data_IF_794947406318
#
_entry.id   IF_794947406318
#
_cell.length_a   1.000
_cell.length_b   1.000
_cell.length_c   1.000
_cell.angle_alpha   90.00
_cell.angle_beta   90.00
_cell.angle_gamma   90.00
#
_symmetry.space_group_name_H-M   'P 1'
#
loop_
_entity.id
_entity.type
_entity.pdbx_description
1 polymer ?
#
# COMPACT_ATOMS: atom_id res chain seq x y z
N UNK A 1 -3.10 30.49 -0.87
CA UNK A 1 -2.59 29.83 0.37
C UNK A 1 -1.30 29.03 0.55
N UNK A 2 -0.36 29.92 1.35
CA UNK A 2 0.95 29.16 1.36
C UNK A 2 0.55 28.16 2.52
N UNK A 3 0.76 26.64 1.92
CA UNK A 3 0.54 25.63 2.76
C UNK A 3 2.05 25.67 3.22
N UNK A 4 2.11 25.73 4.99
CA UNK A 4 2.84 24.94 5.54
C UNK A 4 3.50 23.86 5.12
N UNK A 5 4.92 23.72 4.90
CA UNK A 5 5.42 22.32 4.60
C UNK A 5 5.36 21.49 5.07
N UNK A 6 5.50 21.62 6.53
CA UNK A 6 5.10 20.49 7.34
C UNK A 6 3.74 20.35 7.63
N UNK A 7 2.50 20.84 7.23
CA UNK A 7 0.83 20.59 7.38
C UNK A 7 1.04 19.42 6.27
N UNK A 8 1.67 19.67 4.84
CA UNK A 8 1.78 18.94 3.44
C UNK A 8 2.28 17.59 4.24
N UNK A 9 3.59 17.44 5.24
CA UNK A 9 3.69 16.23 5.32
C UNK A 9 3.41 15.36 6.39
N UNK A 10 2.55 16.21 6.75
CA UNK A 10 1.73 16.11 8.16
C UNK A 10 0.45 15.26 7.51
N UNK A 11 -0.38 15.36 6.35
CA UNK A 11 -1.23 15.38 5.64
C UNK A 11 -1.07 13.78 4.53
N UNK A 12 0.41 13.71 3.95
CA UNK A 12 0.78 12.30 3.41
C UNK A 12 0.51 11.62 4.77
N UNK A 13 1.96 11.88 5.43
CA UNK A 13 1.62 10.93 6.86
C UNK A 13 0.55 10.16 7.29
N UNK A 14 -0.42 11.10 7.21
CA UNK A 14 -2.22 10.78 8.15
C UNK A 14 -2.98 9.58 6.82
N UNK A 15 -2.49 9.93 5.54
CA UNK A 15 -2.88 9.05 4.30
C UNK A 15 -2.36 7.34 4.83
N UNK A 16 -1.06 7.31 5.54
CA UNK A 16 -0.23 6.10 6.06
C UNK A 16 -0.91 5.48 7.15
N UNK A 17 -1.03 7.04 8.12
CA UNK A 17 -1.66 6.19 9.20
C UNK A 17 -3.06 5.47 9.30
N UNK A 18 -3.96 6.15 8.63
CA UNK A 18 -5.15 5.41 7.79
C UNK A 18 -5.06 4.11 7.28
N UNK A 19 -3.81 3.48 6.88
CA UNK A 19 -3.73 1.80 6.62
C UNK A 19 -3.84 1.15 7.69
N UNK A 20 -4.07 1.22 8.76
CA UNK A 20 -4.08 0.57 10.35
C UNK A 20 -5.49 0.15 10.15
N UNK A 21 -6.72 1.01 10.02
CA UNK A 21 -8.05 0.30 9.67
C UNK A 21 -8.27 -0.56 8.60
N UNK A 22 -7.37 -0.97 7.70
CA UNK A 22 -7.73 -1.57 6.68
C UNK A 22 -7.35 -3.30 7.14
N UNK A 23 -6.53 -3.32 8.46
CA UNK A 23 -5.81 -4.34 8.90
C UNK A 23 -6.77 -4.79 9.67
N UNK A 24 -7.56 -3.40 10.65
CA UNK A 24 -8.20 -3.62 11.85
C UNK A 24 -9.51 -4.19 11.41
N UNK A 25 -10.04 -3.65 10.31
CA UNK A 25 -10.88 -4.53 9.53
C UNK A 25 -11.45 -5.87 8.91
N UNK A 26 -10.46 -6.29 8.30
CA UNK A 26 -9.93 -7.13 7.76
C UNK A 26 -10.26 -8.69 8.02
N UNK A 27 -11.14 -9.49 8.18
CA UNK A 27 -11.53 -10.68 9.13
C UNK A 27 -10.43 -12.13 8.48
N UNK A 28 -10.12 -11.69 7.46
CA UNK A 28 -9.11 -13.04 7.09
C UNK A 28 -7.79 -12.28 7.64
N UNK A 29 -7.20 -11.14 7.94
CA UNK A 29 -6.21 -10.87 8.53
C UNK A 29 -6.06 -11.23 10.04
N UNK A 30 -7.31 -10.59 10.70
CA UNK A 30 -8.01 -11.16 12.06
C UNK A 30 -7.69 -12.38 12.33
N UNK A 31 -8.08 -13.56 11.33
CA UNK A 31 -8.03 -14.99 11.40
C UNK A 31 -6.64 -15.51 12.09
N UNK A 32 -5.97 -14.74 11.32
CA UNK A 32 -4.39 -15.10 11.37
C UNK A 32 -3.57 -14.98 13.18
N UNK A 33 -2.87 -16.10 13.60
CA UNK A 33 -2.01 -15.67 14.65
C UNK A 33 -1.40 -14.60 14.58
N UNK A 34 -1.10 -13.70 15.72
CA UNK A 34 -0.36 -12.42 16.37
C UNK A 34 0.94 -12.63 14.79
N UNK A 35 1.86 -13.59 15.62
CA UNK A 35 3.18 -13.33 15.08
C UNK A 35 3.35 -13.57 13.31
N UNK A 36 1.79 -14.23 12.60
CA UNK A 36 1.90 -14.21 10.99
C UNK A 36 1.28 -12.65 11.02
N UNK A 37 0.09 -11.86 11.96
CA UNK A 37 -0.04 -10.57 11.33
C UNK A 37 1.30 -9.77 11.66
N UNK A 38 1.85 -9.56 12.89
CA UNK A 38 2.88 -8.77 13.05
C UNK A 38 3.70 -8.85 11.79
N UNK A 39 4.08 -9.78 11.42
CA UNK A 39 4.91 -10.53 10.07
C UNK A 39 4.56 -9.49 8.75
N UNK A 40 3.39 -10.03 8.76
CA UNK A 40 2.50 -9.64 7.44
C UNK A 40 2.36 -7.45 7.88
N UNK A 41 1.76 -7.26 8.36
CA UNK A 41 2.22 -6.02 8.74
C UNK A 41 3.17 -5.32 8.39
N UNK A 42 4.12 -5.59 9.69
CA UNK A 42 5.77 -5.15 9.04
C UNK A 42 6.15 -5.35 7.62
N UNK A 43 5.78 -6.15 6.98
CA UNK A 43 6.26 -6.05 5.56
C UNK A 43 5.70 -5.51 4.42
N UNK A 44 3.83 -5.45 4.94
CA UNK A 44 3.18 -4.65 4.25
C UNK A 44 2.57 -3.54 4.14
N UNK A 45 3.03 -2.68 5.02
CA UNK A 45 2.47 -1.55 5.47
C UNK A 45 2.61 -0.34 4.77
N UNK A 46 4.29 -0.42 4.41
CA UNK A 46 4.62 0.77 3.50
C UNK A 46 3.86 0.71 2.71
N UNK A 47 3.64 -0.84 1.33
CA UNK A 47 2.66 -1.02 0.50
C UNK A 47 1.24 -0.06 0.40
N UNK A 48 0.79 -1.04 1.55
CA UNK A 48 -0.74 -0.88 1.67
C UNK A 48 -0.57 0.80 2.10
N UNK A 49 0.05 1.49 2.68
CA UNK A 49 -0.11 2.44 2.94
C UNK A 49 -0.13 3.85 2.07
N UNK A 50 1.60 3.51 0.84
CA UNK A 50 1.58 4.43 0.20
C UNK A 50 0.71 4.37 -0.98
N UNK A 51 0.27 2.98 -1.62
CA UNK A 51 -0.86 2.97 -2.55
C UNK A 51 -2.34 3.44 -1.78
N UNK A 52 -2.52 3.31 -0.79
CA UNK A 52 -3.76 4.18 -0.20
C UNK A 52 -3.39 5.56 -0.73
N UNK A 53 -2.33 6.02 0.09
CA UNK A 53 -1.98 7.36 -0.22
C UNK A 53 -1.95 7.97 -1.66
N UNK A 54 -1.49 7.12 -2.55
CA UNK A 54 -1.38 7.36 -4.09
C UNK A 54 -2.88 7.52 -4.70
N UNK A 55 -3.80 6.56 -4.46
CA UNK A 55 -5.00 6.31 -4.44
C UNK A 55 -5.57 7.51 -4.07
N UNK A 56 -5.79 8.09 -2.83
CA UNK A 56 -6.64 9.41 -2.41
C UNK A 56 -6.09 10.36 -3.12
N UNK A 57 -4.75 10.67 -3.13
CA UNK A 57 -4.17 11.77 -3.79
C UNK A 57 -4.91 11.90 -5.42
N UNK A 58 -5.01 10.63 -5.89
CA UNK A 58 -5.62 10.58 -7.19
C UNK A 58 -6.96 11.00 -7.08
N UNK A 59 -8.11 10.60 -6.56
CA UNK A 59 -9.06 10.77 -6.37
C UNK A 59 -9.14 12.31 -6.09
N UNK A 60 -8.20 12.88 -5.44
CA UNK A 60 -8.84 14.37 -4.34
C UNK A 60 -7.97 15.60 -5.45
N UNK A 61 -7.67 14.40 -6.70
CA UNK A 61 -6.50 15.78 -7.43
C UNK A 61 -5.71 16.66 -7.29
N UNK A 62 -4.94 16.13 -5.21
CA UNK A 62 -4.09 17.20 -5.19
C UNK A 62 -2.96 17.49 -5.61
N UNK A 63 -2.12 16.67 -6.06
CA UNK A 63 -1.13 17.08 -6.83
C UNK A 63 -1.69 18.00 -8.31
N UNK A 64 -2.83 18.30 -8.73
CA UNK A 64 -2.94 19.14 -9.89
C UNK A 64 -2.89 20.56 -9.43
N UNK A 65 -2.49 20.74 -7.99
CA UNK A 65 -2.60 21.98 -7.76
C UNK A 65 -1.07 22.18 -7.45
N UNK A 66 -0.28 23.32 -8.11
CA UNK A 66 1.16 24.13 -8.33
C UNK A 66 1.61 23.86 -7.42
N UNK A 67 1.03 24.49 -6.49
CA UNK A 67 1.33 24.96 -4.96
C UNK A 67 1.77 23.51 -3.97
N UNK A 68 1.36 22.65 -4.24
CA UNK A 68 1.22 21.32 -3.60
C UNK A 68 2.28 20.46 -4.51
N UNK A 69 2.00 20.36 -5.72
CA UNK A 69 3.18 19.44 -6.38
C UNK A 69 4.68 19.98 -6.06
N UNK A 70 4.85 21.53 -6.64
CA UNK A 70 6.23 22.43 -5.93
C UNK A 70 6.44 21.84 -4.34
N UNK A 71 5.72 22.31 -3.56
CA UNK A 71 6.15 21.71 -1.95
C UNK A 71 6.13 20.26 -1.74
N UNK A 72 5.66 19.23 -2.51
CA UNK A 72 6.13 17.71 -2.54
C UNK A 72 7.16 18.03 -3.23
N UNK A 73 7.29 18.33 -4.66
CA UNK A 73 8.81 18.24 -5.08
C UNK A 73 9.64 18.76 -4.20
N UNK A 74 9.97 19.66 -3.10
CA UNK A 74 11.02 20.04 -2.19
C UNK A 74 10.79 19.01 -1.13
N UNK A 75 9.94 18.64 -0.88
CA UNK A 75 10.51 17.97 0.35
C UNK A 75 10.85 15.90 0.01
N UNK A 76 10.28 15.54 -0.77
CA UNK A 76 10.31 14.46 -1.01
C UNK A 76 11.47 14.12 -2.42
N UNK A 77 11.77 15.36 -3.50
CA UNK A 77 12.74 15.11 -4.10
C UNK A 77 11.71 14.85 -6.04
N UNK A 78 12.26 15.76 -6.75
CA UNK A 78 11.73 15.46 -8.21
C UNK A 78 11.46 14.00 -9.01
N UNK A 79 12.64 13.22 -8.83
CA UNK A 79 12.53 11.66 -9.04
C UNK A 79 11.57 10.75 -8.57
N UNK A 80 10.96 11.23 -6.90
CA UNK A 80 10.40 10.47 -6.31
C UNK A 80 8.61 10.69 -6.14
N UNK A 81 9.11 11.98 -6.71
CA UNK A 81 7.34 12.81 -7.06
C UNK A 81 7.00 12.49 -8.60
N UNK A 82 7.95 12.28 -9.52
CA UNK A 82 8.02 11.84 -11.11
C UNK A 82 7.51 10.56 -11.30
N UNK A 83 8.33 9.33 -10.62
CA UNK A 83 7.85 8.04 -10.07
C UNK A 83 6.45 7.76 -9.22
N UNK A 84 6.13 8.89 -8.70
CA UNK A 84 4.58 8.67 -7.76
C UNK A 84 3.66 9.34 -8.73
N UNK A 85 3.88 10.06 -9.51
CA UNK A 85 2.61 10.79 -10.02
C UNK A 85 2.85 9.41 -11.46
N UNK A 86 3.61 8.56 -11.87
CA UNK A 86 4.01 7.32 -13.28
C UNK A 86 2.83 6.59 -12.60
N UNK A 87 2.61 6.57 -11.09
CA UNK A 87 2.09 5.57 -10.36
C UNK A 87 0.47 5.96 -10.14
N UNK A 88 0.26 7.01 -9.61
CA UNK A 88 -0.59 7.49 -9.76
C UNK A 88 -1.97 7.80 -10.78
N UNK A 89 -1.32 7.81 -12.07
CA UNK A 89 -1.72 7.95 -13.47
C UNK A 89 -2.21 6.66 -14.12
N UNK A 90 -1.14 5.63 -13.58
CA UNK A 90 -1.95 4.23 -13.70
C UNK A 90 -2.75 3.81 -12.57
N UNK A 91 -2.87 4.05 -11.58
CA UNK A 91 -4.40 4.03 -10.69
C UNK A 91 -6.22 4.09 -11.82
N UNK A 92 -5.87 3.67 -12.30
CA UNK A 92 -7.42 4.19 -12.72
C UNK A 92 -8.02 3.00 -12.31
N UNK A 93 -8.62 2.56 -11.32
CA UNK A 93 -9.40 1.70 -10.57
C UNK A 93 -10.46 2.35 -9.91
N UNK A 94 -11.40 1.94 -9.56
CA UNK A 94 -12.77 2.32 -8.85
C UNK A 94 -12.20 1.78 -7.69
N UNK A 95 -13.42 1.93 -6.25
CA UNK A 95 -12.89 2.26 -5.27
C UNK A 95 -12.74 0.49 -4.29
N UNK A 96 -13.74 -0.23 -4.66
CA UNK A 96 -14.09 -1.85 -5.09
C UNK A 96 -12.88 -2.67 -5.26
N UNK A 97 -12.79 -1.99 -6.67
CA UNK A 97 -11.40 -2.62 -7.08
C UNK A 97 -10.17 -2.91 -6.51
N UNK A 98 -9.83 -1.29 -5.81
CA UNK A 98 -8.59 -1.13 -5.21
C UNK A 98 -8.44 -2.03 -3.67
N UNK A 99 -9.92 -1.94 -3.09
CA UNK A 99 -9.82 -2.57 -1.84
C UNK A 99 -9.39 -3.75 -2.16
N UNK A 100 -9.92 -5.04 -3.08
CA UNK A 100 -9.08 -5.89 -3.68
C UNK A 100 -7.75 -6.59 -3.79
N UNK A 101 -7.52 -5.23 -4.15
CA UNK A 101 -6.01 -4.50 -4.67
C UNK A 101 -5.03 -4.68 -3.71
N UNK A 102 -5.78 -3.85 -2.54
CA UNK A 102 -4.91 -3.96 -0.72
C UNK A 102 -4.91 -4.61 -0.57
N UNK A 103 -6.27 -6.01 -0.24
CA UNK A 103 -5.88 -6.90 0.38
C UNK A 103 -4.96 -8.02 -0.31
N UNK A 104 -4.91 -8.16 -1.53
CA UNK A 104 -3.88 -9.09 -1.98
C UNK A 104 -2.15 -8.46 -1.77
N UNK A 105 -2.33 -7.00 -1.42
CA UNK A 105 -0.67 -6.66 -1.17
C UNK A 105 -0.31 -7.20 0.17
N UNK A 106 -1.31 -7.29 1.00
CA UNK A 106 -1.51 -7.12 2.96
C UNK A 106 -1.02 -8.82 3.17
N UNK A 107 -1.45 -9.64 2.07
CA UNK A 107 -1.39 -10.99 1.95
C UNK A 107 -0.42 -11.51 1.11
N UNK A 108 0.61 -10.62 0.61
CA UNK A 108 1.45 -10.77 -0.33
C UNK A 108 3.22 -11.09 0.50
N UNK A 109 3.47 -12.20 -0.60
CA UNK A 109 4.87 -12.52 -0.09
C UNK A 109 5.92 -11.96 -0.01
N UNK A 110 6.05 -10.34 -1.22
CA UNK A 110 7.02 -10.02 -1.70
C UNK A 110 8.07 -9.46 -0.73
N UNK A 111 8.39 -9.49 0.35
CA UNK A 111 9.63 -8.89 0.77
C UNK A 111 10.00 -10.35 1.48
N UNK A 112 9.60 -11.17 0.74
CA UNK A 112 10.71 -12.70 0.73
C UNK A 112 11.86 -13.11 -0.10
N UNK A 113 11.30 -12.06 -1.13
CA UNK A 113 12.06 -11.89 -2.58
C UNK A 113 13.51 -11.05 -2.21
N UNK A 114 13.26 -9.78 -1.22
CA UNK A 114 14.71 -9.21 -0.66
C UNK A 114 15.86 -10.48 -0.63
N UNK A 115 16.88 -10.14 -1.09
CA UNK A 115 18.28 -11.00 -0.84
C UNK A 115 19.12 -9.69 0.55
N UNK A 116 17.86 -9.98 1.86
CA UNK A 116 18.66 -9.04 3.06
C UNK A 116 19.56 -10.00 3.51
N UNK A 117 20.46 -9.40 4.09
CA UNK A 117 21.79 -10.64 5.06
C UNK A 117 21.02 -10.66 6.47
N UNK A 118 19.72 -10.70 6.70
CA UNK A 118 19.01 -11.18 7.71
C UNK A 118 18.53 -12.18 7.60
N UNK A 119 18.18 -13.23 8.46
CA UNK A 119 17.17 -14.19 8.15
C UNK A 119 15.95 -13.94 7.83
N UNK A 120 15.35 -14.26 7.58
CA UNK A 120 13.69 -14.07 7.10
C UNK A 120 13.11 -14.36 8.30
N UNK A 121 12.25 -13.89 9.05
CA UNK A 121 11.39 -13.68 9.79
C UNK A 121 10.30 -14.69 8.81
N UNK A 122 10.40 -16.27 9.13
CA UNK A 122 9.09 -16.92 8.27
C UNK A 122 7.85 -17.02 9.44
N UNK A 123 7.07 -16.76 8.51
CA UNK A 123 5.36 -17.15 8.54
C UNK A 123 5.07 -18.41 9.33
N UNK A 124 4.66 -18.72 10.27
CA UNK A 124 3.97 -20.01 10.70
C UNK A 124 3.04 -20.90 9.70
N UNK A 125 2.12 -20.00 9.13
CA UNK A 125 1.23 -20.44 8.54
C UNK A 125 1.14 -20.05 6.78
N UNK A 126 2.05 -20.25 6.28
CA UNK A 126 1.86 -19.96 4.86
C UNK A 126 1.07 -19.93 3.93
N UNK A 127 0.50 -21.49 4.11
CA UNK A 127 -0.35 -22.45 3.45
C UNK A 127 -1.98 -21.26 3.67
N UNK A 128 -2.27 -21.37 4.74
CA UNK A 128 -3.52 -20.30 5.10
C UNK A 128 -3.41 -18.81 4.43
N UNK A 129 -2.01 -18.26 4.60
CA UNK A 129 -2.02 -17.22 3.73
C UNK A 129 -1.84 -17.15 2.31
N UNK A 130 -1.34 -18.08 1.34
CA UNK A 130 -1.17 -18.10 0.15
C UNK A 130 -2.87 -18.40 -0.55
N UNK A 131 -3.84 -19.52 1.03
CA UNK A 131 -4.96 -19.71 0.23
C UNK A 131 -5.71 -18.11 0.36
N UNK A 132 -5.83 -17.16 1.74
CA UNK A 132 -6.92 -16.24 1.54
C UNK A 132 -5.91 -15.14 0.56
N UNK A 133 -4.43 -15.25 0.10
CA UNK A 133 -4.44 -14.19 -1.34
C UNK A 133 -4.45 -14.70 -2.43
N UNK A 134 -4.95 -16.15 -2.54
CA UNK A 134 -5.58 -16.26 -3.80
C UNK A 134 -7.10 -16.30 -3.96
N UNK A 135 -7.69 -16.42 -2.83
CA UNK A 135 -8.87 -15.78 -2.99
C UNK A 135 -9.53 -14.78 -3.03
N UNK A 136 -8.90 -13.75 -3.07
CA UNK A 136 -8.26 -12.13 -3.02
C UNK A 136 -8.30 -11.91 -4.72
N UNK A 137 -7.23 -12.64 -5.21
CA UNK A 137 -6.88 -12.98 -6.85
C UNK A 137 -8.00 -13.13 -7.27
N UNK A 138 -8.51 -14.17 -7.21
CA UNK A 138 -9.59 -14.54 -8.07
C UNK A 138 -11.08 -13.83 -7.83
N UNK A 139 -11.38 -13.49 -6.46
CA UNK A 139 -12.05 -12.36 -6.30
C UNK A 139 -11.85 -11.09 -7.44
N UNK A 140 -10.70 -10.52 -7.39
CA UNK A 140 -10.19 -9.12 -7.73
C UNK A 140 -10.84 -9.72 -9.81
N UNK A 141 -10.06 -11.02 -10.01
CA UNK A 141 -10.74 -11.13 -11.52
C UNK A 141 -12.15 -11.21 -12.06
N UNK A 142 -12.35 -12.12 -10.92
CA UNK A 142 -14.00 -12.17 -11.25
C UNK A 142 -15.05 -10.81 -10.88
N UNK A 143 -14.47 -9.81 -10.44
CA UNK A 143 -14.68 -8.44 -10.58
C UNK A 143 -14.65 -7.83 -11.57
N UNK A 144 -13.48 -8.09 -11.89
CA UNK A 144 -13.30 -6.98 -13.69
C UNK A 144 -14.15 -8.18 -14.90
N UNK A 145 -14.02 -9.18 -14.72
CA UNK A 145 -15.07 -9.98 -15.45
C UNK A 145 -16.42 -9.32 -15.52
N UNK A 146 -16.97 -9.11 -14.58
CA UNK A 146 -18.44 -8.48 -13.72
C UNK A 146 -18.36 -7.74 -14.52
N UNK A 147 -17.37 -6.25 -14.28
CA UNK A 147 -17.63 -5.09 -14.31
C UNK A 147 -17.19 -4.77 -16.30
N UNK A 148 -16.25 -5.41 -16.38
CA UNK A 148 -15.75 -5.56 -18.22
C UNK A 148 -15.56 -6.52 -18.96
N UNK A 149 -15.60 -6.85 -20.29
CA UNK A 149 -15.31 -8.32 -20.67
C UNK A 149 -14.22 -8.47 -20.42
N UNK A 150 -13.89 -9.98 -20.80
CA UNK A 150 -12.67 -10.70 -21.24
C UNK A 150 -11.57 -9.78 -21.37
N UNK A 151 -11.36 -9.36 -22.43
CA UNK A 151 -10.43 -8.58 -23.09
C UNK A 151 -9.76 -7.46 -21.86
N UNK A 152 -10.61 -6.51 -21.95
CA UNK A 152 -10.56 -5.38 -21.02
C UNK A 152 -10.08 -5.90 -19.48
N UNK A 153 -10.29 -6.72 -18.90
CA UNK A 153 -10.76 -7.58 -18.08
C UNK A 153 -8.97 -8.03 -18.01
N UNK A 154 -8.25 -8.59 -18.83
CA UNK A 154 -7.19 -8.96 -18.55
C UNK A 154 -6.16 -7.59 -19.09
N UNK A 155 -6.39 -6.59 -19.73
CA UNK A 155 -5.98 -5.11 -19.78
C UNK A 155 -5.48 -4.68 -18.03
N UNK A 156 -6.85 -4.26 -17.57
CA UNK A 156 -6.80 -4.00 -15.99
C UNK A 156 -6.05 -4.80 -15.38
N UNK A 157 -6.45 -6.22 -15.37
CA UNK A 157 -5.03 -6.48 -14.35
C UNK A 157 -4.23 -6.86 -14.68
N UNK A 158 -3.44 -6.94 -15.76
CA UNK A 158 -1.74 -6.55 -16.33
C UNK A 158 -1.57 -5.06 -16.12
N UNK A 159 -2.07 -4.25 -16.10
CA UNK A 159 -1.57 -2.68 -16.20
C UNK A 159 -1.71 -2.70 -14.47
N UNK A 160 -2.55 -3.26 -13.82
CA UNK A 160 -2.27 -3.67 -11.82
C UNK A 160 -1.08 -4.15 -11.69
N UNK A 161 -0.91 -5.23 -11.93
CA UNK A 161 0.68 -6.15 -12.01
C UNK A 161 1.57 -4.68 -12.27
N UNK A 162 1.63 -4.52 -13.34
CA UNK A 162 2.63 -3.25 -13.93
C UNK A 162 2.75 -2.16 -12.78
N UNK A 163 1.67 -1.43 -12.21
CA UNK A 163 1.47 -0.56 -11.12
C UNK A 163 2.17 -1.28 -9.93
N UNK A 164 1.99 -2.13 -9.62
CA UNK A 164 2.52 -2.77 -8.46
C UNK A 164 4.08 -2.70 -8.42
N UNK A 165 5.08 -3.32 -9.42
CA UNK A 165 5.92 -3.11 -10.00
C UNK A 165 6.66 -1.19 -10.03
N UNK A 166 5.97 -0.63 -10.74
CA UNK A 166 6.11 0.71 -10.45
C UNK A 166 6.38 1.32 -9.42
N UNK A 167 5.31 1.15 -8.32
CA UNK A 167 4.90 1.11 -7.28
C UNK A 167 6.01 0.55 -6.25
N UNK A 168 6.52 -0.33 -6.41
CA UNK A 168 7.44 -1.13 -5.56
C UNK A 168 8.91 -0.41 -5.64
N UNK A 169 9.49 0.32 -6.67
CA UNK A 169 10.41 0.99 -7.10
C UNK A 169 10.58 2.09 -6.32
N UNK A 170 9.23 3.18 -6.28
CA UNK A 170 8.84 4.42 -5.31
C UNK A 170 9.08 4.23 -4.14
N UNK A 171 8.58 3.05 -3.44
CA UNK A 171 8.38 2.54 -2.23
C UNK A 171 10.09 2.29 -1.77
N UNK A 172 10.66 1.69 -2.51
CA UNK A 172 12.03 1.26 -2.12
C UNK A 172 13.05 2.83 -1.78
N UNK A 173 12.99 3.44 -3.07
CA UNK A 173 13.36 5.01 -3.05
C UNK A 173 12.76 5.98 -1.85
N UNK A 174 11.82 5.98 -1.49
CA UNK A 174 10.64 6.67 -0.82
C UNK A 174 11.23 6.41 0.90
N UNK A 175 11.60 4.85 1.02
CA UNK A 175 12.04 4.28 2.25
C UNK A 175 13.58 4.51 2.78
N UNK A 176 14.27 5.06 2.11
CA UNK A 176 15.53 5.26 2.22
C UNK A 176 15.84 6.70 2.96
N UNK A 177 14.23 7.67 2.64
CA UNK A 177 14.21 8.73 3.70
C UNK A 177 13.54 8.23 4.96
N UNK A 178 14.51 9.09 5.71
CA UNK A 178 14.49 8.67 7.08
C UNK A 178 12.97 8.88 8.01
N UNK A 179 12.35 10.08 7.43
CA UNK A 179 11.35 10.63 7.76
C UNK A 179 10.10 9.08 7.56
N UNK A 180 10.34 9.10 6.35
CA UNK A 180 9.34 8.05 5.87
C UNK A 180 9.43 6.81 6.62
N UNK A 181 10.67 6.27 7.13
CA UNK A 181 10.93 5.02 7.74
C UNK A 181 10.26 5.01 9.11
N UNK A 182 10.58 6.13 9.82
CA UNK A 182 10.26 6.60 11.11
C UNK A 182 8.81 6.42 11.41
N UNK A 183 8.19 6.86 10.70
CA UNK A 183 5.98 6.82 10.59
C UNK A 183 6.33 5.72 10.34
N UNK A 184 6.07 4.70 9.22
CA UNK A 184 5.95 3.68 8.91
C UNK A 184 5.91 2.71 10.09
N UNK A 185 7.19 2.89 10.96
CA UNK A 185 7.40 1.98 12.30
C UNK A 185 6.87 2.77 13.35
N UNK A 186 6.44 3.81 13.50
CA UNK A 186 5.29 4.41 14.57
C UNK A 186 3.66 4.01 13.99
N UNK A 187 4.15 4.02 13.09
CA UNK A 187 1.96 3.10 12.52
C UNK A 187 2.13 1.64 12.63
N UNK A 188 2.96 0.86 12.50
CA UNK A 188 3.24 -0.40 12.53
C UNK A 188 2.79 -0.70 14.40
N UNK A 189 3.67 -0.18 15.15
CA UNK A 189 4.35 0.07 16.68
C UNK A 189 2.48 0.19 17.35
N UNK A 190 1.89 1.62 16.39
CA UNK A 190 0.34 2.03 16.85
C UNK A 190 -0.86 0.48 16.69
N UNK A 191 -0.61 -0.42 15.57
CA UNK A 191 -1.49 -1.22 15.03
C UNK A 191 -1.28 -2.30 16.05
N UNK A 192 -0.33 -2.73 15.68
CA UNK A 192 0.53 -3.87 16.79
C UNK A 192 -0.20 -3.80 18.01
N UNK A 193 -0.59 -2.36 18.81
CA UNK A 193 -1.18 -2.54 19.74
C UNK A 193 -2.52 -2.88 20.21
N UNK A 194 -3.16 -1.61 18.88
CA UNK A 194 -4.61 -1.66 19.09
C UNK A 194 -4.98 -3.26 18.89
N UNK A 195 -4.30 -3.69 17.73
CA UNK A 195 -4.55 -5.48 17.57
C UNK A 195 -4.66 -6.22 19.00
N UNK A 196 -3.79 -6.49 19.66
CA UNK A 196 -3.56 -7.06 21.01
C UNK A 196 -4.04 -6.45 22.08
N UNK A 197 -5.20 -5.24 22.03
CA UNK A 197 -6.22 -4.89 22.84
C UNK A 197 -7.41 -5.68 22.74
N UNK A 198 -7.61 -6.45 21.46
CA UNK A 198 -8.61 -6.75 20.59
C UNK A 198 -8.59 -8.80 21.04
N UNK A 199 -7.37 -9.04 21.23
CA UNK A 199 -7.72 -10.54 21.59
C UNK A 199 -7.32 -10.63 23.41
#
# INVERSE_FOLDING_TARGET
MRYKLTRLSELFLSFIGRAEVFFENNPHFNSLCSHDRSILLHNTMKYVGGLGACFIIRQTGLLNDLTIFKSAEIIYGSGILANTMRVISQLNFDSTFFKLLLALVVFSTFNYTYYTNVAPINLKDTTTILHIQNMYAELAWRYLIYKYDDERAVVYFSNFIRCLFSFHDVVIEAFEMKHCKDMVKSVIEQTKKTIALTE
#
